data_IF_032000847816
#
_entry.id   IF_032000847816
#
_cell.length_a   1.000
_cell.length_b   1.000
_cell.length_c   1.000
_cell.angle_alpha   90.00
_cell.angle_beta   90.00
_cell.angle_gamma   90.00
#
_symmetry.space_group_name_H-M   'P 1'
#
loop_
_entity.id
_entity.type
_entity.pdbx_description
1 polymer ?
#
# COMPACT_ATOMS: atom_id res chain seq x y z
N UNK A 1 6.40 10.10 3.74
CA UNK A 1 5.22 11.02 4.58
C UNK A 1 4.09 10.29 4.76
N UNK A 2 4.02 9.52 6.22
CA UNK A 2 2.76 8.53 6.20
C UNK A 2 1.49 9.12 6.73
N UNK A 3 0.76 8.36 6.70
CA UNK A 3 -0.75 8.59 6.93
C UNK A 3 -1.77 9.65 7.57
N UNK A 4 -0.93 9.27 8.82
CA UNK A 4 -1.39 10.15 9.98
C UNK A 4 -0.57 11.62 10.39
N UNK A 5 0.59 11.24 10.10
CA UNK A 5 1.33 12.74 9.78
C UNK A 5 0.28 13.68 8.22
N UNK A 6 -0.13 13.28 7.70
CA UNK A 6 -0.71 13.83 6.68
C UNK A 6 -2.52 13.94 6.80
N UNK A 7 -2.90 13.38 8.08
CA UNK A 7 -3.94 14.07 8.64
C UNK A 7 -5.15 13.70 7.45
N UNK A 8 -4.40 11.80 6.98
CA UNK A 8 -5.44 11.00 6.05
C UNK A 8 -6.78 10.38 6.92
N UNK A 9 -7.47 9.59 6.08
CA UNK A 9 -8.51 8.49 6.83
C UNK A 9 -7.72 7.30 6.42
N UNK A 10 -7.64 6.57 7.66
CA UNK A 10 -7.52 5.18 7.57
C UNK A 10 -7.83 4.50 6.78
N UNK A 11 -9.12 4.36 6.50
CA UNK A 11 -9.79 3.37 5.60
C UNK A 11 -11.17 4.33 5.12
N UNK A 12 -11.94 4.33 4.22
CA UNK A 12 -13.29 4.81 3.58
C UNK A 12 -13.62 3.54 2.26
N UNK A 13 -14.01 2.77 2.66
CA UNK A 13 -14.60 1.85 1.58
C UNK A 13 -15.35 2.43 0.01
N UNK A 14 -15.81 3.87 0.67
CA UNK A 14 -16.46 4.35 -0.95
C UNK A 14 -15.40 4.86 -1.62
N UNK A 15 -13.88 4.98 -1.17
CA UNK A 15 -13.10 5.51 -2.10
C UNK A 15 -12.02 4.37 -2.14
N UNK A 16 -11.93 3.91 -3.38
CA UNK A 16 -11.25 2.97 -4.33
C UNK A 16 -10.13 2.67 -4.59
N UNK A 17 -8.70 2.22 -4.50
CA UNK A 17 -7.19 2.77 -4.97
C UNK A 17 -7.41 2.51 -5.94
N UNK A 18 -6.65 3.70 -6.30
CA UNK A 18 -6.09 3.99 -7.76
C UNK A 18 -4.82 3.44 -8.38
N UNK A 19 -5.23 2.34 -8.88
CA UNK A 19 -3.64 2.03 -9.69
C UNK A 19 -2.87 2.37 -11.04
N UNK A 20 -3.32 3.28 -11.59
CA UNK A 20 -3.02 3.91 -12.51
C UNK A 20 -2.80 5.58 -12.21
N UNK A 21 -1.77 5.64 -11.47
CA UNK A 21 -1.44 7.09 -11.34
C UNK A 21 -0.30 7.78 -11.65
N UNK A 22 0.13 8.69 -11.95
CA UNK A 22 1.32 8.95 -12.46
C UNK A 22 1.97 9.81 -10.97
N UNK A 23 3.22 10.02 -11.40
CA UNK A 23 3.94 10.11 -10.01
C UNK A 23 3.77 11.50 -9.47
N UNK A 24 3.27 12.43 -10.18
CA UNK A 24 2.55 13.52 -9.85
C UNK A 24 1.50 13.70 -8.78
N UNK A 25 0.57 12.77 -9.65
CA UNK A 25 -1.28 12.58 -8.83
C UNK A 25 -0.53 11.80 -7.75
N UNK A 26 0.01 10.22 -7.90
CA UNK A 26 0.37 9.76 -6.95
C UNK A 26 0.74 10.93 -5.30
N UNK A 27 1.71 11.57 -5.34
CA UNK A 27 2.22 12.94 -4.96
C UNK A 27 1.33 13.46 -4.03
N UNK A 28 0.57 13.82 -4.91
CA UNK A 28 -1.07 15.30 -4.04
C UNK A 28 -1.99 14.17 -3.79
N UNK A 29 -1.96 13.16 -3.88
CA UNK A 29 -3.12 11.71 -3.23
C UNK A 29 -3.36 12.14 -2.04
N UNK A 30 -4.84 12.28 -1.70
CA UNK A 30 -5.58 12.50 -0.35
C UNK A 30 -6.11 11.13 -0.01
N UNK A 31 -6.05 10.06 -0.71
CA UNK A 31 -6.59 8.87 -0.29
C UNK A 31 -6.24 8.23 1.12
N UNK A 32 -7.22 7.40 1.50
CA UNK A 32 -6.89 6.45 2.69
C UNK A 32 -5.77 5.84 2.73
N UNK A 33 -4.95 5.51 3.77
CA UNK A 33 -3.69 5.21 3.96
C UNK A 33 -4.30 3.57 3.55
N UNK A 34 -4.53 2.94 3.66
CA UNK A 34 -4.94 2.06 3.67
C UNK A 34 -5.14 1.69 1.90
N UNK A 35 -5.68 2.13 1.34
CA UNK A 35 -5.31 2.44 -0.54
C UNK A 35 -3.78 2.22 -1.02
N UNK A 36 -3.06 2.81 0.00
CA UNK A 36 -1.68 3.29 -0.21
C UNK A 36 -1.65 1.61 -0.57
N UNK A 37 -1.22 0.28 0.57
CA UNK A 37 -0.96 -0.73 -0.07
C UNK A 37 -1.08 -1.35 -0.76
N UNK A 38 -2.34 -1.38 -1.99
CA UNK A 38 -2.52 -1.82 -3.27
C UNK A 38 -2.01 -1.05 -4.37
N UNK A 39 -1.99 0.60 -3.83
CA UNK A 39 -1.41 1.54 -5.00
C UNK A 39 0.37 1.42 -5.13
N UNK A 40 0.79 1.16 -4.00
CA UNK A 40 2.61 1.04 -3.98
C UNK A 40 2.87 -0.39 -3.47
N UNK A 41 2.28 -0.38 -1.82
CA UNK A 41 3.10 -1.26 -1.06
C UNK A 41 3.39 -2.38 -1.57
N UNK A 42 1.83 -3.63 -1.76
CA UNK A 42 2.09 -4.96 -2.56
C UNK A 42 3.00 -4.96 -3.61
N UNK A 43 3.01 -3.74 -4.80
CA UNK A 43 3.80 -4.10 -5.86
C UNK A 43 5.55 -4.07 -5.93
N UNK A 44 5.84 -3.58 -4.64
CA UNK A 44 7.01 -3.55 -3.91
C UNK A 44 7.88 -4.97 -4.48
N UNK A 45 7.26 -5.90 -3.95
CA UNK A 45 7.93 -7.26 -4.15
C UNK A 45 8.14 -7.58 -5.43
N UNK A 46 7.79 -7.28 -6.17
CA UNK A 46 7.91 -7.74 -7.65
C UNK A 46 9.44 -6.19 -8.61
N UNK A 47 9.59 -5.60 -7.65
CA UNK A 47 10.36 -4.39 -7.93
C UNK A 47 11.86 -4.45 -6.81
N UNK A 48 11.85 -5.38 -6.55
CA UNK A 48 12.95 -5.66 -5.65
C UNK A 48 14.37 -6.42 -7.09
N UNK A 49 15.44 -5.33 -6.44
CA UNK A 49 16.77 -5.27 -7.74
C UNK A 49 17.26 -6.57 -7.70
N UNK A 50 17.05 -7.49 -6.11
CA UNK A 50 18.09 -8.37 -5.98
C UNK A 50 17.37 -10.08 -5.52
N UNK A 51 17.77 -11.12 -5.86
CA UNK A 51 17.42 -11.91 -5.88
C UNK A 51 16.83 -12.53 -4.20
N UNK A 52 17.99 -11.86 -3.31
CA UNK A 52 18.03 -11.93 -1.52
C UNK A 52 16.73 -10.71 -1.28
N UNK A 53 16.65 -9.86 -1.75
CA UNK A 53 15.62 -8.57 -1.87
C UNK A 53 14.01 -9.06 -1.96
N UNK A 54 13.79 -9.95 -3.39
CA UNK A 54 12.80 -10.57 -3.95
C UNK A 54 12.12 -11.37 -2.71
N UNK A 55 13.28 -12.36 -2.17
CA UNK A 55 12.95 -13.33 -0.88
C UNK A 55 12.40 -12.56 0.16
N UNK A 56 13.13 -11.72 0.49
CA UNK A 56 12.45 -11.25 2.10
C UNK A 56 11.69 -10.28 1.56
N UNK A 57 11.22 -9.61 0.28
CA UNK A 57 9.76 -9.26 0.17
C UNK A 57 8.88 -9.94 -0.01
N UNK A 58 8.98 -11.46 -0.28
CA UNK A 58 8.12 -12.26 -0.46
C UNK A 58 7.31 -12.39 0.93
N UNK A 59 8.12 -12.60 1.93
CA UNK A 59 8.24 -12.81 3.12
C UNK A 59 7.24 -11.63 3.75
N UNK A 60 7.41 -10.23 3.21
CA UNK A 60 7.03 -9.08 3.71
C UNK A 60 5.30 -8.76 3.08
N UNK A 61 5.49 -9.29 2.10
CA UNK A 61 4.13 -9.24 1.21
C UNK A 61 3.45 -9.76 2.56
N UNK A 62 3.27 -11.79 2.01
CA UNK A 62 2.31 -12.38 3.21
C UNK A 62 1.89 -11.75 3.67
N UNK A 63 2.93 -10.76 5.02
CA UNK A 63 2.35 -10.48 6.10
C UNK A 63 1.82 -9.13 6.09
N UNK A 64 1.67 -8.53 4.85
CA UNK A 64 0.80 -7.08 4.77
C UNK A 64 -0.53 -7.33 4.32
N UNK A 65 -0.52 -8.38 3.57
CA UNK A 65 -2.05 -9.30 2.83
C UNK A 65 -2.14 -9.98 4.13
N UNK A 66 -1.64 -10.50 5.14
CA UNK A 66 -2.26 -11.12 6.76
C UNK A 66 -3.52 -10.03 7.10
N UNK A 67 -2.17 -8.65 7.52
CA UNK A 67 -2.90 -7.58 7.74
C UNK A 67 -4.13 -7.23 7.62
N UNK A 68 -4.23 -7.05 6.01
CA UNK A 68 -5.04 -6.07 5.51
C UNK A 68 -6.38 -7.29 5.84
N UNK A 69 -6.12 -8.23 5.37
CA UNK A 69 -7.29 -9.34 6.09
C UNK A 69 -8.01 -9.31 7.44
N UNK A 70 -7.19 -9.18 8.48
CA UNK A 70 -7.17 -9.33 9.83
C UNK A 70 -8.31 -7.42 9.80
N UNK A 71 -7.36 -6.45 9.37
CA UNK A 71 -8.17 -4.83 8.92
C UNK A 71 -9.40 -5.46 8.76
N UNK A 72 -10.09 -5.94 7.70
CA UNK A 72 -11.12 -5.84 7.02
C UNK A 72 -12.06 -6.92 7.77
N UNK A 73 -11.46 -7.70 8.41
CA UNK A 73 -12.28 -8.69 9.15
C UNK A 73 -12.84 -8.17 10.55
N UNK A 74 -12.38 -6.65 11.02
CA UNK A 74 -12.79 -6.03 12.48
C UNK A 74 -13.79 -5.15 11.85
#
# INVERSE_FOLDING_TARGET
>A
NYGGFKNRKLYDPEIKPNLEMSPTEYKASTAPTINHFYEKLLLLKDRMNTETGKRIATERHVFMETFLQQFYAE
#
